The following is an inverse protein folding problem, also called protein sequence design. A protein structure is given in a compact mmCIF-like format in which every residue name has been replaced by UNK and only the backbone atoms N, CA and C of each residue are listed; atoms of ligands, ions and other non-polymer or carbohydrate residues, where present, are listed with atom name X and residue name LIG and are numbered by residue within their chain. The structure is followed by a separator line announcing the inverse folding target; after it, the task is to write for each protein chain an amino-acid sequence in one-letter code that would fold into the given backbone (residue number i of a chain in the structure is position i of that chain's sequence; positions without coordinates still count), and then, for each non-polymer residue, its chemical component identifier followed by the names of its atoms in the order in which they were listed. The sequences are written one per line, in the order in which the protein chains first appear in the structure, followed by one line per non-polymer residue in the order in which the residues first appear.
data_IF_358771301566
#
_entry.id   IF_358771301566
#
_cell.length_a   1.000
_cell.length_b   1.000
_cell.length_c   1.000
_cell.angle_alpha   90.00
_cell.angle_beta   90.00
_cell.angle_gamma   90.00
#
_symmetry.space_group_name_H-M   'P 1'
#
loop_
_entity.id
_entity.type
_entity.pdbx_description
1 polymer ?
#
# COMPACT_ATOMS: atom_id res chain seq x y z
N UNK A 1 -58.11 -52.48 12.76
CA UNK A 1 -58.08 -52.94 11.43
C UNK A 1 -57.04 -52.22 10.75
N UNK A 2 -56.13 -53.51 10.08
CA UNK A 2 -55.46 -54.14 9.16
C UNK A 2 -55.59 -53.25 8.11
N UNK A 3 -54.05 -52.88 7.07
CA UNK A 3 -54.39 -53.16 5.74
C UNK A 3 -52.68 -52.57 5.86
N UNK A 4 -51.46 -52.74 5.17
CA UNK A 4 -51.08 -53.85 4.31
C UNK A 4 -50.42 -53.28 2.98
N UNK A 5 -49.60 -52.85 2.84
CA UNK A 5 -48.93 -52.45 1.31
C UNK A 5 -47.90 -52.30 1.01
N UNK A 6 -46.73 -53.25 0.69
CA UNK A 6 -46.04 -53.40 -0.22
C UNK A 6 -45.35 -52.53 -1.14
N UNK A 7 -44.48 -51.80 -1.07
CA UNK A 7 -43.93 -51.30 -2.44
C UNK A 7 -42.59 -50.94 -2.52
N UNK A 8 -41.91 -51.83 -2.57
CA UNK A 8 -40.54 -51.57 -3.37
C UNK A 8 -40.32 -50.48 -4.42
N UNK A 9 -39.09 -49.99 -4.81
CA UNK A 9 -38.53 -49.28 -5.94
C UNK A 9 -38.24 -47.75 -5.56
N UNK A 10 -36.94 -48.18 -4.97
CA UNK A 10 -35.72 -46.49 -4.93
C UNK A 10 -34.16 -46.96 -5.01
N UNK A 11 -33.90 -47.91 -5.38
CA UNK A 11 -32.32 -48.21 -5.24
C UNK A 11 -31.50 -47.67 -6.51
N UNK A 12 -31.76 -46.47 -7.72
CA UNK A 12 -31.13 -46.45 -8.72
C UNK A 12 -30.80 -44.84 -8.75
N UNK A 13 -31.07 -43.57 -7.69
CA UNK A 13 -31.15 -42.42 -7.90
C UNK A 13 -29.25 -42.27 -6.91
N UNK A 14 -28.71 -42.80 -6.35
CA UNK A 14 -27.45 -42.47 -5.39
C UNK A 14 -26.96 -42.43 -5.88
N UNK A 15 -26.54 -43.51 -6.55
CA UNK A 15 -24.88 -43.95 -7.23
C UNK A 15 -25.14 -43.09 -8.71
N UNK A 16 -25.42 -42.02 -9.44
CA UNK A 16 -25.35 -41.44 -10.37
C UNK A 16 -24.77 -39.71 -9.37
N UNK A 17 -25.78 -39.86 -8.84
CA UNK A 17 -25.43 -38.10 -7.74
C UNK A 17 -23.96 -38.28 -7.28
N UNK A 18 -23.28 -39.15 -6.64
CA UNK A 18 -22.09 -39.71 -6.02
C UNK A 18 -21.39 -39.48 -7.11
N UNK A 19 -21.42 -40.00 -8.63
CA UNK A 19 -20.16 -40.18 -9.45
C UNK A 19 -20.03 -38.02 -10.43
N UNK A 20 -21.26 -37.80 -9.54
CA UNK A 20 -21.28 -36.09 -10.22
C UNK A 20 -20.36 -35.32 -9.11
N UNK A 21 -20.62 -35.90 -7.64
CA UNK A 21 -19.86 -35.54 -6.75
C UNK A 21 -18.66 -35.67 -6.54
N UNK A 22 -18.18 -36.91 -7.21
CA UNK A 22 -16.65 -37.18 -7.36
C UNK A 22 -15.93 -36.48 -8.74
N UNK A 23 -16.33 -36.03 -9.78
CA UNK A 23 -16.41 -35.73 -10.92
C UNK A 23 -15.73 -34.08 -10.26
N UNK A 24 -16.81 -33.32 -10.26
CA UNK A 24 -16.21 -31.95 -9.68
C UNK A 24 -15.35 -31.70 -8.52
N UNK A 25 -15.11 -32.73 -8.02
CA UNK A 25 -14.02 -32.51 -6.20
C UNK A 25 -12.46 -32.24 -7.81
N UNK A 26 -12.86 -33.56 -8.23
CA UNK A 26 -11.81 -33.91 -9.14
C UNK A 26 -11.50 -32.97 -10.54
N UNK A 27 -12.43 -32.10 -10.86
CA UNK A 27 -12.08 -30.96 -11.70
C UNK A 27 -12.04 -30.08 -10.78
N UNK A 28 -12.47 -29.68 -9.41
CA UNK A 28 -11.85 -28.81 -8.62
C UNK A 28 -10.37 -28.60 -8.30
N UNK A 29 -10.20 -30.55 -7.98
CA UNK A 29 -8.55 -30.44 -7.88
C UNK A 29 -7.85 -30.32 -8.99
N UNK A 30 -8.12 -30.86 -10.41
CA UNK A 30 -7.21 -30.42 -11.27
C UNK A 30 -7.25 -28.93 -11.85
N UNK A 31 -8.16 -27.62 -11.47
CA UNK A 31 -8.15 -26.43 -11.31
C UNK A 31 -7.28 -26.03 -10.23
N UNK A 32 -7.30 -26.38 -9.11
CA UNK A 32 -6.20 -25.98 -8.68
C UNK A 32 -4.65 -26.61 -8.44
N UNK A 33 -4.99 -27.59 -9.09
CA UNK A 33 -3.57 -27.99 -9.54
C UNK A 33 -2.96 -27.24 -11.01
N UNK A 34 -4.21 -27.34 -12.16
CA UNK A 34 -3.24 -26.08 -12.79
C UNK A 34 -3.02 -24.94 -12.62
N UNK A 35 -3.77 -24.05 -11.48
CA UNK A 35 -3.40 -22.70 -10.69
C UNK A 35 -2.36 -22.66 -10.08
N UNK A 36 -1.55 -23.57 -9.58
CA UNK A 36 -0.05 -24.12 -8.98
C UNK A 36 0.95 -24.28 -9.76
N UNK A 37 1.00 -24.17 -11.68
CA UNK A 37 1.78 -24.12 -12.11
C UNK A 37 1.89 -23.04 -12.93
N UNK A 38 1.15 -21.72 -13.18
CA UNK A 38 1.18 -21.01 -14.39
C UNK A 38 2.55 -20.22 -13.70
N UNK A 39 2.56 -19.26 -14.56
CA UNK A 39 3.70 -18.67 -14.54
C UNK A 39 3.21 -17.20 -13.59
N UNK A 40 2.39 -17.29 -13.12
CA UNK A 40 2.09 -16.29 -11.96
C UNK A 40 2.49 -17.14 -10.50
N UNK A 41 2.98 -18.13 -10.52
CA UNK A 41 3.86 -18.71 -9.26
C UNK A 41 5.17 -17.73 -9.19
N UNK A 42 5.47 -17.28 -10.60
CA UNK A 42 7.21 -16.59 -10.47
C UNK A 42 7.15 -15.75 -9.22
N UNK A 43 6.27 -14.90 -9.53
CA UNK A 43 6.34 -13.44 -8.47
C UNK A 43 6.40 -13.95 -6.97
N UNK A 44 7.55 -13.87 -6.14
CA UNK A 44 7.75 -14.07 -5.03
C UNK A 44 6.98 -13.46 -3.96
N UNK A 45 6.66 -13.81 -2.66
CA UNK A 45 5.70 -12.65 -1.57
C UNK A 45 7.36 -11.61 -1.68
N UNK A 46 8.71 -12.14 -1.86
CA UNK A 46 9.83 -11.25 -1.66
C UNK A 46 9.90 -10.31 -2.25
N UNK A 47 9.18 -10.59 -3.84
CA UNK A 47 8.94 -9.42 -4.53
C UNK A 47 8.14 -8.05 -4.06
N UNK A 48 7.70 -8.60 -3.70
CA UNK A 48 6.07 -8.01 -2.69
C UNK A 48 6.94 -7.23 -1.80
N UNK A 49 7.63 -7.97 -0.95
CA UNK A 49 8.25 -6.98 0.08
C UNK A 49 9.57 -5.43 -0.47
N UNK A 50 9.93 -6.63 -1.60
CA UNK A 50 11.19 -5.84 -2.25
C UNK A 50 10.57 -4.32 -3.12
N UNK A 51 9.32 -4.73 -3.90
CA UNK A 51 8.60 -3.71 -3.94
C UNK A 51 7.94 -2.42 -3.24
N UNK A 52 7.27 -3.05 -2.13
CA UNK A 52 6.84 -2.05 -1.14
C UNK A 52 8.07 -1.39 -0.23
N UNK A 53 9.32 -1.81 -0.48
CA UNK A 53 10.19 -1.43 0.22
C UNK A 53 10.35 0.46 -0.32
N UNK A 54 10.27 -0.05 -1.26
CA UNK A 54 10.95 1.60 -2.41
C UNK A 54 10.01 3.01 -1.63
N UNK A 55 9.10 2.37 -0.67
CA UNK A 55 8.07 3.54 -0.05
C UNK A 55 8.47 3.73 0.98
N UNK A 56 9.43 2.72 1.67
CA UNK A 56 10.04 3.22 3.27
C UNK A 56 10.28 4.52 3.64
N UNK A 57 10.91 5.33 2.72
CA UNK A 57 12.06 6.38 3.01
C UNK A 57 10.92 7.26 3.24
N UNK A 58 9.43 7.50 2.31
CA UNK A 58 8.45 8.38 2.39
C UNK A 58 7.23 8.10 3.83
N UNK A 59 7.24 6.58 3.89
CA UNK A 59 6.55 6.62 4.90
C UNK A 59 7.45 6.66 6.25
N UNK A 60 8.72 7.19 6.46
CA UNK A 60 9.51 7.19 7.66
C UNK A 60 9.18 9.00 7.60
N UNK A 61 8.86 9.61 6.76
CA UNK A 61 8.79 10.79 7.25
C UNK A 61 6.97 11.15 7.25
N UNK A 62 6.31 10.30 6.81
CA UNK A 62 5.35 10.37 6.87
C UNK A 62 4.86 10.06 8.78
N UNK A 63 5.54 9.31 9.01
CA UNK A 63 5.62 9.37 10.34
C UNK A 63 6.37 9.92 11.31
N UNK A 64 6.66 11.05 10.59
CA UNK A 64 6.66 12.24 11.75
C UNK A 64 5.19 13.29 12.29
N UNK A 65 4.60 12.95 11.51
CA UNK A 65 3.13 13.26 12.28
C UNK A 65 2.69 12.73 12.82
N UNK A 66 3.22 11.84 13.82
CA UNK A 66 2.94 11.45 14.81
C UNK A 66 3.93 11.62 15.85
N UNK A 67 5.08 11.72 15.91
CA UNK A 67 5.93 12.13 16.65
C UNK A 67 6.66 13.31 16.71
N UNK A 68 8.09 13.73 15.62
CA UNK A 68 8.41 14.91 16.26
C UNK A 68 7.85 16.25 15.39
N UNK A 69 6.58 16.04 14.30
CA UNK A 69 5.93 17.30 14.29
C UNK A 69 5.19 17.68 15.50
N UNK A 70 4.52 16.66 16.23
CA UNK A 70 3.93 16.96 17.60
C UNK A 70 4.62 17.38 18.39
N UNK A 71 6.01 17.40 18.71
CA UNK A 71 6.96 17.78 19.87
C UNK A 71 7.22 19.13 18.98
N UNK A 72 7.31 19.73 17.78
CA UNK A 72 7.40 20.73 17.27
C UNK A 72 5.82 21.73 17.73
N UNK A 73 5.07 21.06 17.38
CA UNK A 73 3.38 21.70 17.42
C UNK A 73 3.39 22.06 18.79
N UNK A 74 3.86 21.47 19.89
CA UNK A 74 3.56 21.20 21.29
C UNK A 74 3.97 23.17 21.98
N UNK A 75 4.73 23.03 20.80
CA UNK A 75 5.97 24.54 21.38
C UNK A 75 5.39 25.66 20.90
N UNK A 76 3.94 25.32 20.14
CA UNK A 76 3.67 26.73 19.45
C UNK A 76 2.62 27.21 19.96
N UNK A 77 1.90 28.08 19.60
CA UNK A 77 0.63 29.24 19.99
C UNK A 77 -0.16 28.20 19.48
N UNK A 78 -1.02 27.88 19.67
CA UNK A 78 -2.47 26.84 19.45
C UNK A 78 -3.21 28.23 18.78
N UNK A 79 -4.34 27.77 18.00
CA UNK A 79 -5.47 28.64 17.21
C UNK A 79 -6.73 28.12 17.75
N UNK A 80 -7.05 29.15 18.41
CA UNK A 80 -8.32 28.35 19.23
C UNK A 80 -8.55 27.02 19.84
N UNK A 81 -9.00 26.19 19.76
CA UNK A 81 -9.13 24.91 19.32
C UNK A 81 -8.15 23.57 18.71
N UNK A 82 -7.63 24.36 17.89
CA UNK A 82 -6.42 23.20 16.98
C UNK A 82 -5.42 23.88 17.53
N UNK A 83 -4.79 22.52 18.19
CA UNK A 83 -3.53 21.97 19.02
C UNK A 83 -2.60 21.29 18.06
N UNK A 84 -1.52 20.74 18.65
CA UNK A 84 -0.59 19.93 17.93
C UNK A 84 -1.10 18.81 17.32
N UNK A 85 -1.71 18.03 18.29
CA UNK A 85 -2.40 16.60 18.10
C UNK A 85 -3.75 16.86 16.88
N UNK A 86 -4.12 18.06 16.99
CA UNK A 86 -5.57 18.39 15.95
C UNK A 86 -4.93 18.07 14.45
N UNK A 87 -3.65 18.76 14.84
CA UNK A 87 -2.94 19.07 13.10
C UNK A 87 -2.84 18.02 12.22
N UNK A 88 -2.69 16.84 13.13
CA UNK A 88 -3.19 15.24 12.15
C UNK A 88 -4.40 15.01 11.13
N UNK A 89 -5.32 16.05 11.56
CA UNK A 89 -6.45 16.03 11.01
C UNK A 89 -6.25 16.93 9.21
N UNK A 90 -4.80 17.51 9.80
CA UNK A 90 -5.19 18.50 7.80
C UNK A 90 -4.53 17.50 7.16
N UNK A 91 -3.74 16.22 7.77
CA UNK A 91 -3.65 15.46 6.71
C UNK A 91 -4.47 14.61 5.36
N UNK A 92 -5.64 13.97 7.11
CA UNK A 92 -6.93 13.45 6.84
C UNK A 92 -7.75 14.94 5.34
N UNK A 93 -7.63 15.87 6.33
CA UNK A 93 -8.74 16.89 5.01
C UNK A 93 -7.98 16.67 3.67
N UNK A 94 -6.44 17.39 3.87
CA UNK A 94 -6.13 16.68 2.57
C UNK A 94 -5.90 15.87 1.81
N UNK A 95 -6.29 14.98 2.11
CA UNK A 95 -6.21 13.35 1.50
C UNK A 95 -7.20 12.83 0.46
N UNK A 96 -8.29 13.74 1.39
CA UNK A 96 -9.65 14.17 0.81
C UNK A 96 -10.16 14.99 -0.39
N UNK A 97 -9.66 16.10 0.19
CA UNK A 97 -9.55 17.61 -1.03
C UNK A 97 -8.48 16.57 -2.60
N UNK A 98 -7.44 16.38 -2.18
CA UNK A 98 -6.51 15.98 -3.38
C UNK A 98 -6.83 14.21 -3.38
N UNK A 99 -7.38 14.06 -3.40
CA UNK A 99 -7.73 12.35 -3.46
C UNK A 99 -8.71 12.96 -4.33
N UNK A 100 -9.75 13.71 -4.23
CA UNK A 100 -10.86 13.86 -5.04
C UNK A 100 -10.59 14.68 -6.51
N UNK A 101 -9.55 15.71 -6.37
CA UNK A 101 -9.05 16.38 -7.42
C UNK A 101 -7.79 15.72 -8.49
N UNK A 102 -7.09 14.73 -7.75
CA UNK A 102 -6.51 13.55 -8.16
C UNK A 102 -7.18 12.53 -9.60
N UNK A 103 -7.64 12.07 -8.79
CA UNK A 103 -9.22 10.74 -8.63
C UNK A 103 -9.61 11.42 -10.23
N UNK A 104 -10.08 13.01 -9.55
CA UNK A 104 -11.75 12.96 -11.03
C UNK A 104 -11.14 14.00 -12.14
N UNK A 105 -9.90 14.62 -11.58
CA UNK A 105 -9.26 15.90 -12.64
C UNK A 105 -8.36 15.30 -13.37
N UNK A 106 -7.51 14.86 -12.58
CA UNK A 106 -5.52 14.61 -12.54
C UNK A 106 -5.98 12.98 -13.82
N UNK A 107 -6.25 12.10 -13.06
CA UNK A 107 -6.18 10.77 -13.55
C UNK A 107 -7.24 10.64 -14.94
N UNK A 108 -8.27 11.08 -14.67
CA UNK A 108 -8.74 10.62 -16.09
C UNK A 108 -8.22 11.88 -17.22
N UNK A 109 -7.27 13.16 -16.98
CA UNK A 109 -6.88 14.04 -17.88
C UNK A 109 -5.99 13.43 -18.97
N UNK A 110 -5.19 12.43 -17.36
CA UNK A 110 -3.71 12.13 -17.98
C UNK A 110 -4.22 11.10 -18.71
N UNK A 111 -5.19 9.71 -18.66
CA UNK A 111 -5.84 9.04 -19.36
C UNK A 111 -6.32 9.40 -20.66
N UNK A 112 -6.68 10.67 -20.91
CA UNK A 112 -7.44 11.01 -21.99
C UNK A 112 -6.54 11.55 -22.88
N UNK A 113 -4.65 11.55 -22.68
CA UNK A 113 -3.75 11.87 -23.35
C UNK A 113 -2.86 10.95 -22.96
N UNK A 114 -3.67 9.47 -22.86
CA UNK A 114 -3.08 8.24 -22.75
C UNK A 114 -1.39 8.21 -21.90
N UNK A 115 -1.19 8.96 -21.32
CA UNK A 115 0.11 9.37 -20.19
C UNK A 115 -0.31 8.07 -19.30
N UNK A 116 0.42 6.93 -19.07
CA UNK A 116 0.28 6.42 -17.73
C UNK A 116 1.50 6.42 -17.17
N UNK A 117 1.32 6.39 -15.76
CA UNK A 117 2.39 7.11 -14.94
C UNK A 117 3.06 5.95 -14.19
N UNK A 118 3.78 5.50 -14.25
CA UNK A 118 4.89 4.04 -13.75
C UNK A 118 5.10 4.30 -12.36
N UNK A 119 4.46 3.21 -11.39
CA UNK A 119 4.35 2.95 -9.98
C UNK A 119 5.83 4.14 -9.65
N UNK A 120 7.15 3.61 -10.17
CA UNK A 120 8.23 4.04 -9.30
C UNK A 120 8.59 5.88 -9.34
N UNK A 121 7.47 6.39 -10.68
CA UNK A 121 7.03 8.06 -10.29
C UNK A 121 5.89 8.39 -9.67
N UNK A 122 5.18 6.96 -9.46
CA UNK A 122 4.45 7.53 -8.25
C UNK A 122 5.14 7.66 -6.96
N UNK A 123 5.98 6.04 -6.67
CA UNK A 123 6.95 6.72 -5.30
C UNK A 123 7.63 7.78 -5.33
N UNK A 124 8.35 8.06 -6.62
CA UNK A 124 9.38 9.36 -6.39
C UNK A 124 8.28 10.55 -6.26
N UNK A 125 7.15 10.42 -6.70
CA UNK A 125 5.97 12.21 -6.36
C UNK A 125 5.73 12.25 -5.12
N UNK A 126 5.84 10.79 -4.15
CA UNK A 126 5.23 11.01 -2.82
C UNK A 126 6.35 11.21 -1.91
N UNK A 127 7.61 10.55 -2.51
CA UNK A 127 8.95 10.62 -1.71
C UNK A 127 9.26 12.33 -1.53
N UNK A 128 8.45 13.10 -2.66
CA UNK A 128 9.14 13.80 -3.29
C UNK A 128 8.41 15.45 -2.29
N UNK A 129 7.13 15.16 -2.78
CA UNK A 129 5.84 15.10 -1.31
C UNK A 129 6.25 15.33 0.19
N UNK A 130 6.92 13.60 0.63
CA UNK A 130 7.32 13.89 1.80
C UNK A 130 8.78 14.86 2.33
N UNK A 131 9.81 14.64 1.48
CA UNK A 131 10.84 15.92 1.53
C UNK A 131 9.76 17.32 1.66
N UNK A 132 9.37 17.61 0.59
CA UNK A 132 8.87 19.28 0.85
C UNK A 132 8.02 19.03 2.13
N UNK A 133 7.47 18.38 2.98
CA UNK A 133 6.61 18.27 4.01
C UNK A 133 7.85 18.60 5.09
N UNK A 134 9.10 17.91 5.15
CA UNK A 134 10.21 17.93 6.15
C UNK A 134 10.89 19.24 6.08
N UNK A 135 11.06 19.49 4.80
CA UNK A 135 11.56 21.36 4.00
C UNK A 135 10.81 22.02 4.49
N UNK A 136 9.32 22.00 4.95
CA UNK A 136 8.52 22.96 5.53
C UNK A 136 8.96 22.97 7.24
N UNK A 137 9.24 21.49 7.50
CA UNK A 137 9.35 21.97 9.48
C UNK A 137 10.50 22.31 9.45
N UNK A 138 11.59 22.05 8.49
CA UNK A 138 12.87 22.62 8.90
C UNK A 138 12.84 24.16 8.75
N UNK A 139 12.06 24.82 7.77
CA UNK A 139 11.64 26.33 7.89
C UNK A 139 10.87 26.96 9.27
N UNK A 140 9.80 25.89 9.69
CA UNK A 140 9.13 26.20 10.37
C UNK A 140 10.15 25.83 11.81
N UNK A 141 10.82 25.25 12.04
CA UNK A 141 12.19 25.09 13.14
C UNK A 141 12.53 26.42 12.87
N UNK A 142 13.25 27.29 12.03
CA UNK A 142 14.34 28.34 11.92
C UNK A 142 13.18 29.65 12.48
N UNK A 143 11.68 29.53 12.07
CA UNK A 143 11.00 30.60 12.50
C UNK A 143 10.67 30.66 13.86
N UNK A 144 10.22 29.02 14.31
CA UNK A 144 10.26 29.15 15.95
C UNK A 144 11.49 30.07 16.41
N UNK A 145 12.58 29.64 16.49
CA UNK A 145 14.04 29.66 16.70
C UNK A 145 14.15 31.19 16.68
N UNK A 146 13.68 31.80 15.41
CA UNK A 146 13.69 33.22 14.92
C UNK A 146 13.22 34.32 15.95
N UNK A 147 11.58 33.69 16.25
CA UNK A 147 10.71 34.69 16.86
C UNK A 147 11.11 34.85 18.30
N UNK A 148 11.42 33.65 18.66
CA UNK A 148 12.00 33.38 19.88
C UNK A 148 12.69 34.25 20.17
N UNK A 149 14.22 34.66 19.83
CA UNK A 149 15.31 34.93 20.05
C UNK A 149 14.58 36.70 20.34
N UNK A 150 13.96 37.28 18.71
CA UNK A 150 13.81 38.29 18.57
C UNK A 150 12.67 38.92 19.65
N UNK A 151 11.73 37.83 20.00
CA UNK A 151 10.19 38.44 20.33
C UNK A 151 10.56 37.56 21.94
N UNK A 152 10.70 36.43 22.47
CA UNK A 152 9.94 35.88 23.70
C UNK A 152 8.90 35.24 23.41
N UNK A 153 8.42 34.97 21.81
CA UNK A 153 6.91 34.36 21.49
C UNK A 153 7.19 33.36 21.17
N UNK A 154 5.93 32.47 20.86
CA UNK A 154 5.72 31.65 20.13
C UNK A 154 5.04 31.65 18.50
N UNK A 155 5.14 30.93 17.48
CA UNK A 155 4.75 31.13 16.54
C UNK A 155 3.48 30.30 16.57
N UNK A 156 2.37 30.30 15.31
CA UNK A 156 1.28 30.14 14.93
C UNK A 156 1.37 28.71 14.83
N UNK A 157 0.80 27.70 15.48
CA UNK A 157 0.41 26.34 15.03
C UNK A 157 0.17 25.85 13.49
N UNK A 158 -0.82 26.96 12.98
CA UNK A 158 -1.23 26.94 11.36
C UNK A 158 0.02 27.03 10.26
N UNK A 159 1.43 27.16 11.04
CA UNK A 159 2.83 26.89 10.08
C UNK A 159 2.67 25.57 9.90
N UNK A 160 2.16 24.60 11.30
CA UNK A 160 2.51 23.25 10.44
C UNK A 160 1.43 22.62 9.53
N UNK A 161 0.23 23.12 9.21
CA UNK A 161 -0.59 22.58 8.51
C UNK A 161 0.13 22.39 6.46
N UNK A 162 1.04 23.38 6.68
CA UNK A 162 1.80 23.08 5.25
C UNK A 162 2.32 21.79 5.60
N UNK A 163 3.15 20.86 6.37
CA UNK A 163 3.86 20.08 6.20
C UNK A 163 2.68 18.65 6.38
N UNK A 164 1.84 18.76 7.23
CA UNK A 164 0.26 17.88 7.03
C UNK A 164 -0.18 17.95 5.46
N UNK A 165 -0.39 18.99 4.94
CA UNK A 165 -0.90 18.61 4.05
C UNK A 165 -0.16 18.10 2.61
N UNK A 166 1.09 18.34 2.44
CA UNK A 166 2.06 18.05 1.45
C UNK A 166 2.47 16.32 1.81
N UNK A 167 2.34 15.95 3.46
CA UNK A 167 2.31 14.55 3.41
C UNK A 167 1.31 13.52 3.08
N UNK A 168 -0.19 14.42 2.93
CA UNK A 168 -1.46 13.70 2.82
C UNK A 168 -1.28 13.83 1.08
N UNK A 169 -0.95 14.61 0.64
CA UNK A 169 -0.88 14.47 -0.88
C UNK A 169 0.43 13.46 -1.49
N UNK A 170 1.21 12.98 -0.56
CA UNK A 170 2.52 12.28 -0.91
C UNK A 170 1.59 10.83 -0.68
N UNK A 171 0.77 10.74 0.17
CA UNK A 171 0.15 9.53 0.85
C UNK A 171 -0.75 8.79 -0.31
N UNK A 172 -0.76 9.72 -1.26
CA UNK A 172 -2.20 9.61 -2.47
C UNK A 172 -1.04 9.00 -3.58
N UNK A 173 -0.26 9.30 -3.46
CA UNK A 173 0.82 8.77 -4.53
C UNK A 173 1.55 7.76 -4.04
N UNK A 174 2.23 7.60 -3.16
CA UNK A 174 3.10 6.80 -2.37
C UNK A 174 2.24 5.61 -2.28
N UNK A 175 1.38 5.66 -1.17
CA UNK A 175 0.89 4.67 0.07
C UNK A 175 -0.24 3.64 -0.94
N UNK A 176 -1.50 4.59 -2.09
CA UNK A 176 -2.09 4.16 -2.43
C UNK A 176 -1.65 3.38 -3.53
N UNK A 177 -0.16 3.65 -4.65
CA UNK A 177 0.25 2.72 -5.69
C UNK A 177 0.89 1.87 -5.18
N UNK A 178 1.53 1.53 -3.57
CA UNK A 178 2.19 0.81 -3.14
C UNK A 178 0.70 -0.58 -2.43
N UNK A 179 0.07 -0.41 -2.26
CA UNK A 179 -1.25 -1.29 -2.48
C UNK A 179 -1.65 -2.12 -3.27
N UNK A 180 -1.92 -0.52 -4.71
CA UNK A 180 -2.35 -1.21 -6.07
C UNK A 180 -1.45 -1.98 -6.23
N UNK A 181 -0.04 -2.03 -6.55
CA UNK A 181 0.80 -2.97 -7.17
C UNK A 181 1.11 -4.12 -6.20
N UNK A 182 0.92 -3.97 -4.52
CA UNK A 182 0.86 -5.46 -3.75
C UNK A 182 0.10 -6.25 -4.00
N UNK A 183 -1.47 -5.87 -4.61
CA UNK A 183 -2.53 -6.44 -4.56
C UNK A 183 -2.28 -6.72 -6.63
N UNK A 184 -1.70 -6.25 -6.96
CA UNK A 184 -1.98 -6.58 -8.45
C UNK A 184 -0.65 -7.38 -9.20
N UNK A 185 0.83 -7.20 -8.82
CA UNK A 185 1.67 -8.20 -8.62
C UNK A 185 1.31 -9.73 -7.95
N UNK A 186 0.70 -9.91 -6.92
CA UNK A 186 0.39 -11.09 -5.96
C UNK A 186 0.02 -12.32 -6.64
N UNK A 187 0.37 -13.09 -6.35
CA UNK A 187 -0.54 -14.55 -7.08
C UNK A 187 -1.97 -14.39 -6.40
N UNK A 188 -2.97 -15.09 -7.16
CA UNK A 188 -4.67 -14.74 -6.43
C UNK A 188 -4.38 -15.85 -5.14
N UNK A 189 -4.19 -16.50 -5.31
CA UNK A 189 -3.57 -17.58 -3.82
C UNK A 189 -3.20 -16.93 -2.61
N UNK A 190 -2.13 -15.71 -3.08
CA UNK A 190 -1.28 -15.45 -2.22
C UNK A 190 -1.56 -13.40 -1.77
N UNK A 191 -2.68 -13.33 -2.57
CA UNK A 191 -2.82 -11.90 -2.23
C UNK A 191 -3.28 -11.18 -0.99
N UNK A 192 -4.12 -11.93 -0.20
CA UNK A 192 -4.25 -11.86 1.28
C UNK A 192 -2.82 -11.36 2.01
N UNK A 193 -1.63 -12.57 1.91
CA UNK A 193 -0.45 -12.08 2.46
C UNK A 193 0.23 -11.26 1.94
N UNK A 194 -0.06 -11.00 0.79
CA UNK A 194 0.86 -9.72 -0.17
C UNK A 194 0.85 -8.53 0.42
N UNK A 195 -0.93 -8.65 0.71
CA UNK A 195 -1.20 -7.17 1.37
C UNK A 195 -0.96 -7.23 2.93
N UNK A 196 -0.66 -8.35 3.55
CA UNK A 196 -0.28 -8.16 5.08
C UNK A 196 1.19 -7.64 5.02
N UNK A 197 1.93 -8.41 3.81
CA UNK A 197 3.38 -7.93 3.72
C UNK A 197 3.36 -6.38 3.58
N UNK A 198 2.46 -6.07 2.38
CA UNK A 198 2.75 -4.57 2.08
C UNK A 198 2.52 -3.65 3.36
N UNK A 199 1.45 -4.43 3.81
CA UNK A 199 0.98 -2.95 5.26
C UNK A 199 1.98 -2.95 6.13
N UNK A 200 2.42 -4.12 6.43
CA UNK A 200 3.96 -4.54 7.03
C UNK A 200 5.23 -3.87 6.69
N UNK A 201 5.35 -3.26 5.37
CA UNK A 201 6.55 -2.60 4.50
C UNK A 201 6.08 -1.07 4.79
N UNK A 202 4.59 -0.58 4.65
CA UNK A 202 4.31 0.62 4.67
C UNK A 202 3.92 1.17 5.77
N UNK A 203 3.81 0.20 7.09
CA UNK A 203 3.45 0.58 8.31
C UNK A 203 4.24 0.52 9.25
N UNK A 204 4.84 -0.87 9.55
CA UNK A 204 5.32 -1.55 10.45
C UNK A 204 7.21 -1.40 10.42
N UNK A 205 7.82 -1.50 9.24
CA UNK A 205 9.04 -1.33 8.99
C UNK A 205 9.58 0.06 9.54
N UNK A 206 8.59 1.00 8.51
CA UNK A 206 9.06 2.60 8.55
C UNK A 206 9.09 2.86 10.60
N UNK A 207 7.80 2.76 11.30
CA UNK A 207 7.93 2.76 12.64
C UNK A 207 9.05 2.35 13.78
N UNK A 208 9.31 0.86 13.15
CA UNK A 208 10.22 0.14 13.80
C UNK A 208 11.98 0.67 13.90
N UNK A 209 11.65 1.65 12.16
CA UNK A 209 12.96 2.21 11.73
C UNK A 209 12.92 3.64 12.51
N UNK A 210 11.88 4.37 12.23
CA UNK A 210 11.78 6.11 13.37
C UNK A 210 12.30 5.32 14.48
N UNK A 211 11.87 4.26 15.60
CA UNK A 211 12.02 4.52 17.09
C UNK A 211 14.00 4.01 17.17
N UNK A 212 14.75 3.13 15.87
CA UNK A 212 15.80 3.18 15.84
C UNK A 212 16.50 4.74 15.89
N UNK A 213 15.96 5.12 14.67
CA UNK A 213 16.66 6.68 13.90
C UNK A 213 16.44 7.55 15.45
N UNK A 214 14.83 7.40 15.98
CA UNK A 214 15.04 8.93 17.43
C UNK A 214 16.27 8.39 18.27
N UNK A 215 16.10 7.21 18.88
CA UNK A 215 17.39 6.75 19.72
C UNK A 215 18.55 6.90 19.52
N UNK A 216 18.83 6.57 18.04
CA UNK A 216 20.49 7.37 17.93
C UNK A 216 20.85 9.27 17.63
N UNK A 217 19.66 9.33 17.88
CA UNK A 217 19.27 11.01 17.46
C UNK A 217 18.94 11.52 19.05
N UNK A 218 18.35 11.00 20.01
CA UNK A 218 18.58 11.20 21.24
C UNK A 218 18.93 13.05 21.59
N UNK A 219 20.61 12.77 21.65
CA UNK A 219 21.20 13.88 21.65
C UNK A 219 20.54 15.03 21.17
N UNK A 220 20.33 15.09 20.17
CA UNK A 220 19.51 16.50 19.67
C UNK A 220 18.16 16.88 20.22
N UNK A 221 17.67 16.07 21.00
CA UNK A 221 16.20 16.34 21.81
C UNK A 221 16.78 16.77 22.92
N UNK A 222 17.81 16.52 23.74
CA UNK A 222 18.00 17.17 25.02
C UNK A 222 17.81 18.34 25.04
N UNK A 223 17.37 18.87 26.32
CA UNK A 223 17.45 20.58 26.42
C UNK A 223 18.55 21.03 26.92
N UNK A 224 19.00 22.33 27.52
CA UNK A 224 19.84 22.99 28.29
C UNK A 224 20.81 22.10 29.47
N UNK A 225 19.17 21.47 29.73
CA UNK A 225 19.63 20.63 31.26
C UNK A 225 19.93 19.23 31.31
N UNK A 226 19.99 18.95 30.09
CA UNK A 226 20.68 17.44 29.12
C UNK A 226 19.24 16.33 29.33
N UNK A 227 18.00 16.94 29.48
CA UNK A 227 16.83 16.27 29.49
C UNK A 227 16.16 15.92 28.22
N UNK A 228 15.45 14.96 28.01
CA UNK A 228 14.54 14.92 26.70
C UNK A 228 13.36 15.22 26.77
N UNK A 229 12.75 16.03 27.99
CA UNK A 229 11.55 16.75 28.06
C UNK A 229 11.72 18.00 27.65
N UNK A 230 10.84 18.50 26.51
CA UNK A 230 10.80 19.49 25.58
C UNK A 230 9.04 19.76 25.96
N UNK A 231 9.21 20.41 26.81
CA UNK A 231 7.86 20.75 27.19
C UNK A 231 7.57 22.37 26.80
N UNK A 232 8.21 22.62 26.59
CA UNK A 232 8.20 24.76 26.78
C UNK A 232 9.04 25.08 25.67
N UNK A 233 8.40 26.27 25.22
CA UNK A 233 9.60 26.99 24.05
C UNK A 233 11.11 27.14 24.39
N UNK A 234 11.44 27.33 25.63
CA UNK A 234 12.72 27.81 25.77
C UNK A 234 13.32 26.14 25.85
N UNK A 235 12.60 25.25 26.17
CA UNK A 235 13.87 24.14 26.28
C UNK A 235 13.52 23.70 24.33
N UNK A 236 13.31 23.77 23.94
CA UNK A 236 12.97 23.13 22.35
C UNK A 236 13.90 24.68 21.73
N UNK A 237 13.96 25.42 21.92
CA UNK A 237 14.94 26.12 21.33
C UNK A 237 16.32 26.38 22.11
N UNK A 238 16.69 25.52 22.60
CA UNK A 238 17.80 24.93 23.39
C UNK A 238 18.66 23.48 22.64
N UNK A 239 17.47 22.83 22.47
CA UNK A 239 17.47 21.68 21.69
C UNK A 239 18.08 21.63 20.06
N UNK A 240 18.52 20.68 19.60
CA UNK A 240 19.11 20.54 18.14
C UNK A 240 17.85 19.76 17.54
N UNK A 241 17.00 20.10 17.65
CA UNK A 241 15.36 19.57 16.69
C UNK A 241 15.72 19.29 14.92
N UNK A 242 16.03 20.49 15.05
CA UNK A 242 16.42 20.90 12.98
C UNK A 242 17.52 19.69 12.59
N UNK A 243 18.71 19.49 12.68
CA UNK A 243 19.37 18.13 12.85
C UNK A 243 18.77 16.63 12.55
N UNK A 244 17.80 16.77 13.21
CA UNK A 244 17.02 15.57 13.18
C UNK A 244 15.96 15.78 11.89
N UNK A 245 15.56 16.57 11.31
CA UNK A 245 14.58 17.73 10.19
C UNK A 245 15.88 17.18 9.12
N UNK A 246 17.02 17.70 9.61
CA UNK A 246 17.63 17.05 8.43
C UNK A 246 17.82 16.26 7.69
N UNK A 247 18.50 15.04 8.67
CA UNK A 247 18.72 14.14 8.94
C UNK A 247 17.70 13.12 7.69
N UNK A 248 16.21 13.17 8.04
CA UNK A 248 14.87 12.98 7.71
C UNK A 248 14.85 13.57 6.24
N UNK A 249 15.02 15.19 5.98
CA UNK A 249 15.26 15.06 4.72
C UNK A 249 16.04 14.18 3.65
N UNK A 250 17.48 13.97 4.06
CA UNK A 250 18.31 12.89 3.38
C UNK A 250 17.34 11.86 3.01
N UNK A 251 16.65 11.40 4.13
CA UNK A 251 16.25 10.23 3.96
C UNK A 251 14.85 10.04 2.72
N UNK A 252 14.20 11.45 2.97
CA UNK A 252 13.00 11.68 1.91
C UNK A 252 13.44 11.73 0.04
N UNK A 253 14.59 12.70 0.39
CA UNK A 253 15.50 12.78 -0.90
C UNK A 253 15.97 11.25 -1.48
N UNK A 254 16.51 10.46 -0.74
CA UNK A 254 16.78 9.35 -1.19
C UNK A 254 15.91 8.58 -1.58
N UNK A 255 14.95 8.24 -0.95
CA UNK A 255 13.64 7.89 -1.77
C UNK A 255 13.35 8.36 -3.12
N UNK A 256 13.37 9.40 -3.27
CA UNK A 256 13.55 10.12 -4.76
C UNK A 256 14.18 9.72 -5.38
N UNK A 257 15.32 9.76 -5.17
CA UNK A 257 16.62 9.23 -6.10
C UNK A 257 16.55 7.80 -6.99
N UNK A 258 16.51 7.28 -5.39
CA UNK A 258 16.34 5.68 -5.61
C UNK A 258 15.16 5.27 -6.53
N UNK A 259 14.13 5.89 -6.21
CA UNK A 259 12.80 5.49 -7.33
C UNK A 259 13.44 5.61 -8.95
N UNK A 260 13.85 7.02 -8.69
CA UNK A 260 14.59 7.27 -10.34
C UNK A 260 15.07 6.51 -10.81
N UNK A 261 15.97 5.55 -10.12
CA UNK A 261 16.99 5.16 -10.99
C UNK A 261 16.85 3.83 -11.54
N UNK A 262 17.46 4.22 -13.34
CA UNK A 262 17.04 3.64 -14.22
C UNK A 262 16.86 1.89 -13.89
N UNK A 263 17.88 1.21 -12.87
CA UNK A 263 17.93 -0.14 -13.03
C UNK A 263 16.96 -0.24 -12.25
N UNK A 264 16.18 0.22 -11.00
CA UNK A 264 14.76 0.75 -9.82
C UNK A 264 13.76 0.14 -11.08
N UNK A 265 13.78 1.36 -11.90
CA UNK A 265 12.54 1.65 -13.03
C UNK A 265 12.64 0.34 -14.06
N UNK A 266 13.58 -0.03 -15.07
CA UNK A 266 13.47 -1.30 -15.29
C UNK A 266 12.61 -2.69 -14.45
N UNK A 267 13.49 -3.07 -12.68
CA UNK A 267 13.11 -3.97 -12.34
C UNK A 267 11.77 -4.06 -12.25
N UNK A 268 11.26 -2.55 -12.14
CA UNK A 268 9.80 -2.42 -10.98
C UNK A 268 9.16 -2.84 -12.66
N UNK A 269 9.12 -2.32 -13.59
CA UNK A 269 8.31 -2.49 -14.83
C UNK A 269 8.35 -3.59 -15.52
N UNK A 270 9.88 -4.56 -15.47
CA UNK A 270 9.85 -6.04 -15.45
C UNK A 270 8.60 -7.26 -14.63
N UNK A 271 8.75 -6.35 -13.42
CA UNK A 271 7.93 -7.22 -12.03
C UNK A 271 6.62 -7.14 -12.62
N UNK A 272 6.11 -5.67 -12.83
CA UNK A 272 5.13 -5.52 -13.07
C UNK A 272 4.31 -6.33 -14.79
N UNK A 273 4.87 -6.39 -15.79
CA UNK A 273 4.96 -7.03 -17.46
C UNK A 273 4.55 -8.29 -16.43
N UNK A 274 5.80 -9.21 -16.09
CA UNK A 274 5.51 -10.46 -15.68
C UNK A 274 4.11 -10.85 -14.56
N UNK A 275 3.58 -9.83 -13.97
CA UNK A 275 2.47 -10.23 -13.44
C UNK A 275 1.39 -10.13 -14.48
N UNK A 276 1.44 -9.09 -15.26
CA UNK A 276 0.15 -8.90 -16.49
C UNK A 276 0.07 -10.05 -17.23
N UNK A 277 1.37 -10.40 -17.91
CA UNK A 277 1.44 -11.63 -18.73
C UNK A 277 0.90 -12.75 -17.96
N UNK A 278 1.16 -12.96 -16.58
CA UNK A 278 0.41 -14.18 -15.65
C UNK A 278 -1.28 -14.30 -15.64
N UNK A 279 -1.81 -12.94 -15.59
CA UNK A 279 -3.28 -12.68 -15.85
C UNK A 279 -3.77 -12.81 -17.51
N UNK A 280 -2.91 -12.67 -18.34
CA UNK A 280 -3.33 -12.60 -19.52
C UNK A 280 -3.43 -14.19 -20.50
N UNK A 281 -2.53 -14.72 -19.69
CA UNK A 281 -2.36 -16.02 -20.34
C UNK A 281 -3.83 -16.94 -19.75
N UNK A 282 -4.80 -16.81 -20.42
CA UNK A 282 -5.90 -17.54 -19.78
C UNK A 282 -5.42 -19.38 -19.47
N UNK A 283 -6.19 -20.06 -19.09
CA UNK A 283 -6.25 -21.09 -18.65
C UNK A 283 -6.45 -22.18 -20.16
N UNK A 284 -5.59 -21.66 -21.26
CA UNK A 284 -5.57 -22.57 -22.55
C UNK A 284 -4.34 -23.57 -22.56
N UNK A 285 -4.73 -24.58 -21.42
CA UNK A 285 -3.54 -25.65 -21.38
C UNK A 285 -4.94 -26.53 -22.30
N UNK A 286 -3.58 -26.78 -23.27
CA UNK A 286 -4.51 -27.90 -24.06
C UNK A 286 -4.94 -29.24 -24.07
N UNK A 287 -4.52 -29.59 -22.95
CA UNK A 287 -5.26 -30.25 -21.79
C UNK A 287 -7.43 -30.11 -21.68
N UNK A 288 -7.20 -28.82 -21.32
CA UNK A 288 -8.72 -28.76 -21.01
C UNK A 288 -9.28 -28.29 -22.62
N UNK A 289 -8.74 -28.01 -23.28
CA UNK A 289 -9.36 -27.96 -24.44
C UNK A 289 -9.87 -29.01 -25.37
N UNK A 290 -8.69 -30.16 -24.91
CA UNK A 290 -8.70 -31.19 -25.61
C UNK A 290 -10.02 -31.78 -25.01
N UNK A 291 -10.33 -32.23 -23.36
CA UNK A 291 -11.20 -32.39 -22.39
C UNK A 291 -12.90 -31.69 -22.75
N UNK A 292 -13.04 -30.78 -23.42
CA UNK A 292 -13.95 -30.14 -23.41
C UNK A 292 -14.44 -30.65 -24.72
N UNK A 293 -13.61 -30.63 -25.59
CA UNK A 293 -13.89 -30.67 -27.06
C UNK A 293 -14.45 -32.45 -26.93
N UNK A 294 -13.66 -33.63 -26.26
CA UNK A 294 -14.13 -34.86 -25.73
C UNK A 294 -15.19 -35.02 -25.27
N UNK A 295 -15.71 -34.03 -24.28
CA UNK A 295 -16.99 -34.15 -23.50
C UNK A 295 -17.96 -33.45 -24.68
N UNK A 296 -17.69 -32.70 -25.52
CA UNK A 296 -18.83 -32.42 -26.72
C UNK A 296 -18.91 -33.32 -27.39
N UNK A 297 -18.63 -34.46 -27.76
CA UNK A 297 -18.39 -35.49 -28.66
C UNK A 297 -18.88 -36.70 -27.80
N UNK A 298 -18.70 -36.80 -26.54
CA UNK A 298 -19.63 -37.92 -25.38
C UNK A 298 -20.93 -37.80 -25.67
N UNK A 299 -21.13 -36.35 -25.08
CA UNK A 299 -22.75 -35.79 -25.65
C UNK A 299 -23.29 -35.76 -26.59
N UNK A 300 -22.77 -35.72 -28.14
CA UNK A 300 -23.40 -35.58 -29.16
C UNK A 300 -23.70 -37.05 -29.66
N UNK A 301 -22.84 -38.22 -28.87
CA UNK A 301 -23.07 -39.28 -29.28
C UNK A 301 -24.31 -40.24 -28.88
N UNK A 302 -25.63 -39.60 -27.96
CA UNK A 302 -26.19 -40.23 -27.39
C UNK A 302 -27.55 -39.96 -27.83
N UNK A 303 -28.32 -39.79 -28.61
CA UNK A 303 -29.31 -39.39 -29.45
C UNK A 303 -29.61 -39.98 -30.55
N UNK A 304 -29.44 -41.21 -30.94
CA UNK A 304 -30.04 -42.03 -32.00
C UNK A 304 -29.84 -43.57 -31.83
N UNK A 305 -31.36 -43.72 -31.42
CA UNK A 305 -31.54 -45.04 -31.60
C UNK A 305 -32.78 -45.51 -31.26
N UNK A 306 -33.95 -45.74 -31.47
CA UNK A 306 -34.83 -46.49 -30.72
C UNK A 306 -36.49 -45.40 -31.80
N UNK A 307 -36.89 -45.97 -32.75
CA UNK A 307 -37.75 -46.08 -33.30
C UNK A 307 -38.55 -46.71 -34.32
N UNK A 308 -38.40 -48.30 -34.55
CA UNK A 308 -39.37 -48.67 -35.11
C UNK A 308 -39.96 -50.39 -34.64
N UNK A 309 -41.15 -50.16 -34.65
CA UNK A 309 -42.43 -51.01 -34.51
C UNK A 309 -42.96 -51.29 -33.28
#
# INVERSE_FOLDING_TARGET
VVFGGEGGGGGRSSSSSRSQRDKMKEEQQLLQQSSHNGPADKVGIGTVLLLSSLVIPFNIAYAQMATSFIVQGSVMKSWGMIDAPMMNNADAISVLAFGYIIGNIIYPELNRRQIKIPTTYKFAIGSAFGAAAVGCAIITDYQIHRVYEERGEAISILWQSFPYFLIGIGEIFAVSAAYEVAFTVAPAKKKSLASAANLFMVGGAPNVFCIYLYNACRSWFLNAKGLAHIHKLSDYASAKVVNYFWLLEAIAMFGVIVNLLPPVKNWVAAVEEAAAEAVKTPINTPMIRKNLKQRRKDRGGGGGGGRRR
#
